data_IF_354287789580
#
_entry.id   IF_354287789580
#
_cell.length_a   1.000
_cell.length_b   1.000
_cell.length_c   1.000
_cell.angle_alpha   90.00
_cell.angle_beta   90.00
_cell.angle_gamma   90.00
#
_symmetry.space_group_name_H-M   'P 1'
#
loop_
_entity.id
_entity.type
_entity.pdbx_description
1 polymer ?
#
# COMPACT_ATOMS: atom_id res chain seq x y z
N UNK A 1 -29.38 -16.45 -17.88
CA UNK A 1 -28.14 -16.03 -18.18
C UNK A 1 -28.01 -14.38 -17.70
N UNK A 2 -26.58 -13.99 -16.94
CA UNK A 2 -26.86 -12.39 -16.81
C UNK A 2 -27.24 -11.82 -18.23
N UNK A 3 -27.99 -10.62 -17.53
CA UNK A 3 -28.32 -9.75 -18.78
C UNK A 3 -26.75 -8.99 -19.05
N UNK A 4 -26.59 -8.83 -20.42
CA UNK A 4 -25.43 -8.39 -20.85
C UNK A 4 -25.83 -7.08 -20.98
N UNK A 5 -25.00 -5.82 -20.64
CA UNK A 5 -25.27 -4.92 -20.86
C UNK A 5 -24.53 -4.18 -21.90
N UNK A 6 -25.48 -3.04 -22.75
CA UNK A 6 -24.60 -2.08 -23.80
C UNK A 6 -23.76 -1.35 -23.11
N UNK A 7 -22.47 -1.25 -23.70
CA UNK A 7 -21.43 -0.43 -22.46
C UNK A 7 -20.56 0.56 -23.35
N UNK A 8 -21.21 1.21 -24.53
CA UNK A 8 -20.00 1.94 -25.78
C UNK A 8 -19.55 2.90 -25.24
N UNK A 9 -19.17 3.25 -24.14
CA UNK A 9 -19.15 4.88 -23.16
C UNK A 9 -17.74 4.08 -23.07
N UNK A 10 -17.72 3.11 -21.84
CA UNK A 10 -16.43 2.54 -21.38
C UNK A 10 -16.15 1.90 -22.46
N UNK A 11 -16.45 0.89 -23.15
CA UNK A 11 -15.92 -0.22 -24.48
C UNK A 11 -14.74 1.13 -24.45
N UNK A 12 -14.94 2.35 -25.36
CA UNK A 12 -13.55 3.08 -25.80
C UNK A 12 -12.39 2.86 -24.84
N UNK A 13 -12.31 2.68 -23.67
CA UNK A 13 -11.48 2.58 -22.72
C UNK A 13 -10.72 1.55 -22.91
N UNK A 14 -11.19 0.28 -23.84
CA UNK A 14 -10.55 -0.97 -24.22
C UNK A 14 -9.28 -0.66 -25.27
N UNK A 15 -9.21 0.56 -25.70
CA UNK A 15 -7.99 0.69 -26.62
C UNK A 15 -7.25 1.50 -26.04
N UNK A 16 -6.10 1.49 -26.67
CA UNK A 16 -4.86 1.63 -25.99
C UNK A 16 -3.80 0.91 -25.46
N UNK A 17 -2.91 1.47 -24.93
CA UNK A 17 -1.16 0.50 -24.41
C UNK A 17 -1.54 -0.09 -22.82
N UNK A 18 -2.41 1.05 -22.28
CA UNK A 18 -2.28 0.46 -20.91
C UNK A 18 -3.30 -0.34 -20.98
N UNK A 19 -2.82 -1.58 -19.98
CA UNK A 19 -3.78 -2.73 -19.49
C UNK A 19 -5.33 -2.10 -19.03
N UNK A 20 -6.92 -2.29 -19.44
CA UNK A 20 -7.82 -1.64 -19.66
C UNK A 20 -8.78 -2.54 -17.92
N UNK A 21 -8.66 -1.58 -17.34
CA UNK A 21 -9.76 -2.21 -16.43
C UNK A 21 -11.10 -2.84 -16.63
N UNK A 22 -11.44 -2.16 -17.96
CA UNK A 22 -13.03 -2.66 -18.47
C UNK A 22 -12.91 -4.07 -18.91
N UNK A 23 -11.73 -4.83 -20.01
CA UNK A 23 -11.29 -5.54 -20.19
C UNK A 23 -11.40 -6.59 -19.25
N UNK A 24 -10.75 -6.55 -18.35
CA UNK A 24 -10.34 -7.34 -16.62
C UNK A 24 -12.17 -7.16 -16.02
N UNK A 25 -12.92 -6.63 -16.25
CA UNK A 25 -14.33 -6.51 -15.73
C UNK A 25 -15.13 -7.34 -16.66
N UNK A 26 -14.93 -7.18 -17.86
CA UNK A 26 -15.52 -8.12 -18.85
C UNK A 26 -14.84 -9.51 -18.81
N UNK A 27 -13.91 -9.27 -18.60
CA UNK A 27 -13.44 -11.29 -18.68
C UNK A 27 -13.61 -11.93 -17.19
N UNK A 28 -13.84 -11.33 -16.03
CA UNK A 28 -14.27 -11.76 -14.54
C UNK A 28 -16.13 -11.73 -15.31
N UNK A 29 -16.62 -10.98 -15.73
CA UNK A 29 -17.77 -11.40 -16.02
C UNK A 29 -18.18 -12.35 -16.84
N UNK A 30 -17.06 -13.26 -17.70
CA UNK A 30 -17.87 -14.22 -18.57
C UNK A 30 -16.69 -15.02 -18.19
N UNK A 31 -16.13 -15.34 -16.50
CA UNK A 31 -15.38 -16.73 -16.03
C UNK A 31 -16.57 -16.98 -15.83
N UNK A 32 -16.47 -18.62 -15.50
CA UNK A 32 -17.05 -19.77 -15.49
C UNK A 32 -17.06 -20.16 -14.14
N UNK A 33 -15.96 -19.90 -13.51
CA UNK A 33 -15.30 -19.94 -12.24
C UNK A 33 -16.08 -19.45 -11.06
N UNK A 34 -16.78 -18.38 -11.61
CA UNK A 34 -17.52 -17.38 -10.68
C UNK A 34 -18.81 -17.90 -10.13
N UNK A 35 -19.21 -18.13 -8.81
CA UNK A 35 -20.51 -18.64 -8.73
C UNK A 35 -21.70 -18.26 -9.01
N UNK A 36 -21.55 -16.19 -9.44
CA UNK A 36 -22.92 -15.76 -9.44
C UNK A 36 -22.06 -14.53 -10.58
N UNK A 37 -22.27 -14.88 -11.65
CA UNK A 37 -21.46 -13.78 -12.93
C UNK A 37 -21.96 -12.28 -12.83
N UNK A 38 -23.14 -12.42 -12.39
CA UNK A 38 -24.02 -11.15 -12.83
C UNK A 38 -23.70 -10.13 -11.92
N UNK A 39 -22.46 -10.33 -10.87
CA UNK A 39 -21.77 -8.83 -10.31
C UNK A 39 -20.89 -7.99 -11.13
N UNK A 40 -19.92 -8.67 -12.43
CA UNK A 40 -19.14 -8.50 -13.17
C UNK A 40 -19.74 -7.96 -13.99
N UNK A 41 -21.16 -7.86 -14.64
CA UNK A 41 -22.32 -7.73 -16.15
C UNK A 41 -22.90 -6.17 -15.55
N UNK A 42 -23.68 -6.60 -13.99
CA UNK A 42 -23.95 -5.32 -13.56
C UNK A 42 -23.41 -4.37 -13.00
N UNK A 43 -22.16 -4.52 -12.71
CA UNK A 43 -21.31 -3.49 -12.29
C UNK A 43 -20.91 -2.61 -13.75
N UNK A 44 -20.47 -3.49 -14.66
CA UNK A 44 -20.43 -2.80 -15.90
C UNK A 44 -21.55 -1.69 -16.32
N UNK A 45 -22.68 -2.28 -16.13
CA UNK A 45 -24.15 -1.84 -16.83
C UNK A 45 -23.90 -0.01 -15.84
N UNK A 46 -24.22 -0.50 -14.58
CA UNK A 46 -23.63 0.20 -13.75
C UNK A 46 -22.70 1.57 -14.19
N UNK A 47 -21.48 1.02 -14.16
CA UNK A 47 -20.45 2.03 -14.32
C UNK A 47 -20.62 2.82 -15.58
N UNK A 48 -21.41 2.31 -17.06
CA UNK A 48 -21.81 2.84 -18.18
C UNK A 48 -22.42 3.85 -17.97
N UNK A 49 -23.45 3.61 -16.59
CA UNK A 49 -24.72 4.61 -17.03
C UNK A 49 -24.02 5.68 -16.09
N UNK A 50 -22.68 5.74 -14.68
CA UNK A 50 -22.12 6.61 -14.09
C UNK A 50 -21.56 7.14 -15.36
N UNK A 51 -20.89 7.29 -16.16
CA UNK A 51 -20.42 7.86 -17.32
C UNK A 51 -21.19 8.39 -17.99
N UNK A 52 -22.18 7.82 -18.52
CA UNK A 52 -23.01 8.89 -19.26
C UNK A 52 -23.79 9.99 -18.06
N UNK A 53 -24.47 9.63 -17.06
CA UNK A 53 -25.11 10.58 -15.84
C UNK A 53 -23.47 11.68 -15.26
N UNK A 54 -22.24 11.31 -15.24
CA UNK A 54 -21.10 11.98 -14.70
C UNK A 54 -21.51 12.26 -12.94
N UNK A 55 -22.42 11.09 -12.69
CA UNK A 55 -22.91 10.69 -10.96
C UNK A 55 -22.46 9.39 -10.96
N UNK A 56 -22.11 9.57 -8.96
CA UNK A 56 -22.23 7.91 -8.60
C UNK A 56 -23.76 7.66 -8.35
N UNK A 57 -23.55 6.16 -8.52
CA UNK A 57 -24.88 5.04 -8.42
C UNK A 57 -24.92 4.24 -6.94
N UNK A 58 -24.14 4.91 -5.92
CA UNK A 58 -23.94 4.37 -4.85
C UNK A 58 -24.30 5.12 -3.82
N UNK A 59 -25.49 4.19 -3.24
CA UNK A 59 -26.15 4.92 -1.77
C UNK A 59 -24.87 5.31 -0.50
N UNK A 60 -25.23 6.10 0.07
CA UNK A 60 -24.41 6.43 1.51
C UNK A 60 -24.30 5.68 2.12
N UNK A 61 -22.80 5.38 2.62
CA UNK A 61 -22.51 3.90 3.44
C UNK A 61 -23.28 2.88 3.60
N UNK A 62 -22.59 1.90 4.54
CA UNK A 62 -23.55 0.65 4.67
C UNK A 62 -22.30 -0.23 6.06
N UNK A 63 -23.28 -0.60 7.19
CA UNK A 63 -23.21 -0.91 8.08
C UNK A 63 -23.11 -2.67 7.95
N UNK A 64 -22.26 -3.28 7.33
CA UNK A 64 -22.09 -5.00 7.54
C UNK A 64 -20.74 -5.26 8.18
N UNK A 65 -20.80 -6.79 8.42
CA UNK A 65 -19.36 -7.08 9.13
C UNK A 65 -19.17 -8.55 9.52
N UNK A 66 -18.67 -9.16 10.03
CA UNK A 66 -18.58 -10.29 10.74
C UNK A 66 -18.35 -10.57 11.63
N UNK A 67 -19.01 -11.46 12.57
CA UNK A 67 -19.16 -11.45 14.19
C UNK A 67 -17.76 -11.45 14.70
N UNK A 68 -17.65 -10.53 15.82
CA UNK A 68 -16.68 -10.29 17.01
C UNK A 68 -15.37 -9.41 16.38
N UNK A 69 -15.63 -8.43 15.07
CA UNK A 69 -14.78 -7.56 14.52
C UNK A 69 -16.03 -6.88 14.21
N UNK A 70 -15.91 -4.98 14.26
CA UNK A 70 -16.13 -4.39 13.91
C UNK A 70 -15.73 -3.26 13.22
N UNK A 71 -14.91 -3.88 12.26
CA UNK A 71 -13.92 -3.62 11.11
C UNK A 71 -13.03 -4.46 9.88
N UNK A 72 -13.19 -3.82 8.67
CA UNK A 72 -12.51 -5.32 7.70
C UNK A 72 -13.68 -5.26 6.42
N UNK A 73 -15.01 -4.51 6.51
CA UNK A 73 -15.31 -5.06 5.68
C UNK A 73 -16.50 -3.39 5.43
N UNK A 74 -16.51 -2.94 4.04
CA UNK A 74 -17.10 -1.88 3.52
C UNK A 74 -18.53 -2.24 2.82
N UNK A 75 -19.20 -2.12 4.26
CA UNK A 75 -20.66 -2.12 3.73
C UNK A 75 -21.10 -0.65 1.85
N UNK A 76 -21.68 -1.32 0.73
CA UNK A 76 -21.92 -0.39 -0.43
C UNK A 76 -23.23 -1.63 -1.29
N UNK A 77 -24.39 -0.15 -1.15
CA UNK A 77 -25.36 -0.46 -1.67
C UNK A 77 -25.71 0.20 -2.93
N UNK A 78 -26.17 -0.20 -4.24
CA UNK A 78 -26.78 0.67 -5.92
C UNK A 78 -27.43 1.10 -5.46
N UNK A 79 -27.81 2.87 -5.63
CA UNK A 79 -28.95 3.31 -5.72
C UNK A 79 -30.15 3.30 -6.58
N UNK A 80 -29.67 2.15 -7.60
CA UNK A 80 -30.88 1.64 -8.69
C UNK A 80 -30.96 -0.30 -8.47
N UNK A 81 -31.44 -0.79 -7.50
CA UNK A 81 -31.13 -2.23 -7.82
C UNK A 81 -31.96 -2.88 -8.52
N UNK A 82 -32.86 -2.30 -8.74
CA UNK A 82 -33.96 -3.26 -10.12
C UNK A 82 -33.48 -2.90 -11.08
N UNK A 83 -32.67 -1.87 -11.55
CA UNK A 83 -31.81 -2.01 -12.61
C UNK A 83 -30.41 -3.21 -12.95
N UNK A 84 -29.78 -2.89 -11.53
CA UNK A 84 -28.49 -3.82 -11.48
C UNK A 84 -28.74 -4.56 -10.36
N UNK A 85 -29.55 -5.49 -10.21
CA UNK A 85 -29.73 -6.42 -9.10
C UNK A 85 -28.45 -7.31 -8.93
N UNK A 86 -27.35 -7.51 -9.54
CA UNK A 86 -26.34 -8.14 -8.87
C UNK A 86 -25.40 -7.45 -8.25
N UNK A 87 -25.50 -5.92 -7.90
CA UNK A 87 -24.53 -5.34 -7.59
C UNK A 87 -25.25 -4.32 -6.98
N UNK A 88 -26.61 -5.20 -6.39
CA UNK A 88 -27.65 -4.43 -5.19
C UNK A 88 -26.83 -4.40 -3.91
N UNK A 89 -26.21 -5.72 -3.79
CA UNK A 89 -25.25 -5.25 -2.33
C UNK A 89 -23.73 -5.78 -3.22
N UNK A 90 -22.99 -5.08 -3.10
CA UNK A 90 -21.69 -4.62 -3.30
C UNK A 90 -20.41 -4.85 -2.58
N UNK A 91 -20.55 -5.30 -1.64
CA UNK A 91 -19.41 -5.52 -0.02
C UNK A 91 -18.24 -5.24 -0.84
N UNK A 92 -16.70 -4.79 0.16
CA UNK A 92 -15.81 -4.49 -0.35
C UNK A 92 -15.20 -5.45 1.21
N UNK A 93 -14.61 -6.48 0.80
CA UNK A 93 -13.89 -7.46 2.25
C UNK A 93 -12.57 -6.92 2.23
N UNK A 94 -11.77 -5.96 2.91
CA UNK A 94 -9.96 -6.42 3.18
C UNK A 94 -9.81 -7.22 3.67
N UNK A 95 -8.87 -7.97 3.01
CA UNK A 95 -7.67 -9.23 3.69
C UNK A 95 -5.93 -8.42 3.77
N UNK A 96 -6.26 -8.79 5.15
CA UNK A 96 -4.61 -8.46 5.68
C UNK A 96 -3.50 -9.26 4.70
N UNK A 97 -2.67 -8.20 4.10
CA UNK A 97 -1.63 -8.83 3.09
C UNK A 97 -0.45 -8.74 4.00
N UNK A 98 0.59 -10.54 3.55
CA UNK A 98 1.85 -10.30 4.08
C UNK A 98 2.27 -9.08 4.19
N UNK A 99 3.53 -8.53 4.35
CA UNK A 99 4.44 -7.49 5.11
C UNK A 99 5.24 -7.70 3.59
N UNK A 100 5.56 -6.50 3.07
CA UNK A 100 5.89 -6.08 1.81
C UNK A 100 5.73 -6.97 0.46
N UNK A 101 4.63 -7.04 0.62
CA UNK A 101 3.19 -7.87 -0.59
C UNK A 101 3.80 -8.97 -1.39
N UNK A 102 4.82 -9.30 -0.74
CA UNK A 102 5.31 -11.12 -1.18
C UNK A 102 4.13 -12.00 -1.22
N UNK A 103 4.01 -13.11 -2.27
CA UNK A 103 3.29 -13.97 -2.40
C UNK A 103 3.96 -15.26 -3.25
N UNK A 104 3.59 -16.20 -2.77
CA UNK A 104 3.65 -17.59 -3.83
C UNK A 104 2.57 -17.46 -4.71
N UNK A 105 2.27 -18.07 -5.53
CA UNK A 105 1.41 -18.58 -6.71
C UNK A 105 0.18 -19.30 -5.14
N UNK A 106 0.16 -20.07 -4.90
CA UNK A 106 -0.52 -20.93 -4.13
C UNK A 106 -1.14 -20.36 -3.44
N UNK A 107 -0.47 -19.37 -2.41
CA UNK A 107 -1.33 -18.05 -1.45
C UNK A 107 -2.33 -17.05 -2.20
N UNK A 108 -1.99 -16.68 -3.49
CA UNK A 108 -2.83 -16.41 -4.53
C UNK A 108 -4.23 -17.25 -4.76
N UNK A 109 -3.81 -17.77 -5.35
CA UNK A 109 -4.93 -18.91 -6.07
C UNK A 109 -5.64 -19.51 -4.63
N UNK A 110 -5.46 -19.64 -3.73
CA UNK A 110 -6.27 -19.60 -2.36
C UNK A 110 -7.76 -18.63 -2.00
N UNK A 111 -6.92 -17.03 -2.24
CA UNK A 111 -7.36 -16.40 -2.03
C UNK A 111 -8.45 -16.18 -3.47
N UNK A 112 -8.10 -16.23 -4.50
CA UNK A 112 -8.94 -16.85 -5.62
C UNK A 112 -10.21 -17.27 -5.74
N UNK A 113 -10.06 -19.07 -5.31
CA UNK A 113 -10.40 -19.88 -5.01
C UNK A 113 -11.67 -19.73 -3.93
N UNK A 114 -11.25 -19.01 -3.22
CA UNK A 114 -12.44 -18.40 -2.25
C UNK A 114 -13.44 -17.20 -2.61
N UNK A 115 -12.68 -16.31 -3.08
CA UNK A 115 -13.46 -15.31 -3.89
C UNK A 115 -14.16 -15.31 -5.30
N UNK A 116 -13.67 -16.31 -6.23
CA UNK A 116 -14.88 -16.54 -7.29
C UNK A 116 -15.65 -17.76 -6.70
N UNK A 117 -16.10 -18.31 -5.36
CA UNK A 117 -16.67 -19.21 -4.98
C UNK A 117 -17.83 -17.90 -4.11
N UNK A 118 -17.53 -16.92 -3.22
CA UNK A 118 -18.47 -16.38 -2.47
C UNK A 118 -18.36 -14.71 -3.24
N UNK A 119 -17.77 -14.14 -3.82
CA UNK A 119 -17.72 -12.88 -4.66
C UNK A 119 -17.82 -12.56 -6.27
N UNK A 120 -16.97 -11.37 -6.56
CA UNK A 120 -17.78 -10.93 -7.61
C UNK A 120 -16.44 -12.05 -8.87
N UNK A 121 -15.21 -12.27 -8.14
CA UNK A 121 -13.71 -12.14 -9.33
C UNK A 121 -13.51 -10.96 -9.22
N UNK A 122 -13.78 -9.82 -8.88
CA UNK A 122 -12.80 -9.02 -9.00
C UNK A 122 -11.84 -8.68 -7.49
N UNK A 123 -10.94 -7.99 -7.99
CA UNK A 123 -10.12 -7.62 -7.09
C UNK A 123 -9.38 -6.37 -7.37
N UNK A 124 -9.06 -5.33 -6.48
CA UNK A 124 -7.96 -4.56 -6.01
C UNK A 124 -6.64 -4.74 -5.47
N UNK A 125 -5.31 -5.32 -5.94
CA UNK A 125 -4.21 -5.45 -6.01
C UNK A 125 -3.16 -4.45 -6.15
N UNK A 126 -2.82 -3.21 -4.97
CA UNK A 126 -3.94 -3.55 -3.33
C UNK A 126 -4.37 -2.48 -3.29
N UNK A 127 -5.51 -2.67 -2.22
CA UNK A 127 -5.77 -0.92 -1.56
C UNK A 127 -4.84 0.00 -1.02
N UNK A 128 -5.26 1.30 -1.33
CA UNK A 128 -3.55 2.23 -1.05
C UNK A 128 -3.09 1.99 0.68
N UNK A 129 -3.71 1.43 1.50
CA UNK A 129 -3.30 0.88 2.84
C UNK A 129 -2.41 0.46 3.07
N UNK A 130 -2.64 -0.75 2.14
CA UNK A 130 -1.98 -2.26 2.18
C UNK A 130 -2.79 -3.56 1.68
N UNK A 131 -4.22 -3.20 2.04
CA UNK A 131 -5.15 -4.45 1.74
C UNK A 131 -5.22 -5.06 0.62
N UNK A 132 -5.09 -6.39 0.31
CA UNK A 132 -5.58 -7.45 -0.73
C UNK A 132 -7.08 -6.59 -0.54
N UNK A 133 -8.32 -6.11 -1.62
CA UNK A 133 -9.10 -5.60 -1.69
C UNK A 133 -10.06 -6.73 -2.61
N UNK A 134 -10.97 -7.51 -1.59
CA UNK A 134 -12.19 -8.39 -2.54
C UNK A 134 -13.00 -7.79 -2.83
N UNK A 135 -13.60 -7.49 -4.15
CA UNK A 135 -14.37 -6.12 -4.40
C UNK A 135 -16.11 -6.42 -5.26
N UNK A 136 -16.43 -6.75 -4.38
CA UNK A 136 -18.30 -7.28 -4.44
C UNK A 136 -18.54 -8.48 -4.01
N UNK A 137 -19.48 -8.52 -2.85
CA UNK A 137 -20.21 -9.58 -2.34
C UNK A 137 -21.50 -9.35 -1.77
N UNK A 138 -22.55 -10.06 -1.67
CA UNK A 138 -23.33 -9.89 -0.58
C UNK A 138 -23.58 -10.18 0.88
N UNK A 139 -24.29 -9.86 1.64
CA UNK A 139 -24.37 -9.86 3.09
C UNK A 139 -23.86 -11.26 3.44
N UNK A 140 -25.12 -11.68 2.98
CA UNK A 140 -24.92 -13.38 3.32
C UNK A 140 -23.64 -14.05 3.44
N UNK A 141 -23.00 -13.77 2.70
CA UNK A 141 -21.58 -14.29 2.10
C UNK A 141 -20.25 -13.63 2.85
N UNK A 142 -20.65 -12.34 3.96
CA UNK A 142 -19.40 -11.97 4.59
C UNK A 142 -18.79 -12.96 5.35
N UNK A 143 -19.55 -13.67 6.27
CA UNK A 143 -19.19 -14.66 7.17
C UNK A 143 -18.73 -15.88 6.88
N UNK A 144 -19.54 -16.54 5.58
CA UNK A 144 -18.47 -17.83 4.61
C UNK A 144 -17.37 -16.95 4.40
N UNK A 145 -17.05 -16.07 3.99
CA UNK A 145 -15.39 -15.75 3.21
C UNK A 145 -14.85 -15.32 4.51
N UNK A 146 -15.04 -15.19 5.35
CA UNK A 146 -13.94 -14.76 6.64
C UNK A 146 -13.92 -16.01 6.97
N UNK A 147 -15.02 -17.22 7.63
CA UNK A 147 -14.46 -18.16 7.72
C UNK A 147 -13.27 -19.61 7.00
N UNK A 148 -13.93 -18.98 5.84
CA UNK A 148 -13.02 -19.90 4.82
C UNK A 148 -11.36 -19.23 4.57
N UNK A 149 -11.06 -18.06 4.59
CA UNK A 149 -10.30 -17.18 4.86
C UNK A 149 -9.46 -17.85 6.28
N UNK A 150 -9.83 -17.28 7.07
CA UNK A 150 -9.39 -18.17 8.31
C UNK A 150 -9.07 -19.43 8.70
N UNK A 151 -9.61 -20.14 8.16
CA UNK A 151 -9.25 -21.28 8.11
C UNK A 151 -8.22 -21.56 7.57
N UNK A 152 -7.70 -20.73 6.85
CA UNK A 152 -6.38 -21.05 5.79
C UNK A 152 -5.34 -19.92 6.51
N UNK A 153 -5.59 -19.25 7.49
CA UNK A 153 -4.42 -18.59 8.11
C UNK A 153 -4.46 -16.69 7.27
N UNK A 154 -5.31 -16.39 6.65
CA UNK A 154 -5.73 -15.19 6.16
C UNK A 154 -6.48 -14.31 7.38
N UNK A 155 -6.55 -13.32 7.70
CA UNK A 155 -7.27 -12.19 8.24
C UNK A 155 -8.34 -11.39 7.69
N UNK A 156 -8.88 -10.41 8.07
CA UNK A 156 -9.03 -9.19 7.74
C UNK A 156 -8.56 -8.18 8.10
N UNK A 157 -8.28 -7.47 7.06
CA UNK A 157 -7.66 -5.87 7.47
C UNK A 157 -8.61 -5.14 8.13
N UNK A 158 -8.30 -3.77 8.35
CA UNK A 158 -8.69 -2.97 9.31
C UNK A 158 -9.55 -1.47 8.11
N UNK A 159 -10.45 -1.18 8.88
CA UNK A 159 -11.06 0.12 8.90
C UNK A 159 -12.27 0.73 9.91
N UNK A 160 -12.89 1.70 9.76
CA UNK A 160 -13.61 2.35 10.95
C UNK A 160 -12.57 3.35 12.00
N UNK A 161 -13.06 3.81 12.89
CA UNK A 161 -11.96 4.13 13.94
C UNK A 161 -11.21 3.69 14.67
N UNK A 162 -10.22 2.83 13.92
CA UNK A 162 -9.44 1.75 14.49
C UNK A 162 -7.97 1.93 13.92
N UNK A 163 -7.04 1.23 14.24
CA UNK A 163 -5.60 0.78 13.58
C UNK A 163 -6.24 0.17 12.26
N UNK A 164 -5.56 0.50 11.49
CA UNK A 164 -5.90 0.45 9.95
C UNK A 164 -4.61 -0.49 10.01
N UNK A 165 -4.84 -1.32 8.68
CA UNK A 165 -3.60 -1.97 8.18
C UNK A 165 -2.07 -1.49 8.13
N UNK A 166 -1.55 -2.20 9.12
CA UNK A 166 0.01 -1.53 8.28
C UNK A 166 0.63 -1.80 7.49
N UNK A 167 1.43 -1.73 6.69
CA UNK A 167 2.21 -1.64 5.58
C UNK A 167 3.83 -0.74 5.15
N UNK A 168 4.56 -1.18 5.11
CA UNK A 168 6.41 -1.04 4.41
C UNK A 168 6.73 -1.17 2.93
N UNK A 169 7.59 -0.79 3.14
CA UNK A 169 8.44 -1.00 2.00
C UNK A 169 9.17 -2.43 1.50
N UNK A 170 9.87 -2.92 0.38
CA UNK A 170 10.50 -4.17 0.54
C UNK A 170 11.52 -4.25 1.90
N UNK A 171 11.73 -2.91 2.44
CA UNK A 171 13.17 -3.67 3.20
C UNK A 171 14.27 -4.14 2.86
N UNK A 172 14.63 -4.85 3.76
CA UNK A 172 15.62 -5.78 3.83
C UNK A 172 15.66 -7.15 2.86
N UNK A 173 14.49 -7.62 2.42
CA UNK A 173 14.73 -8.54 1.52
C UNK A 173 14.69 -8.21 -0.20
N UNK A 174 14.60 -6.94 -0.21
CA UNK A 174 15.48 -6.74 -1.60
C UNK A 174 16.36 -5.27 -1.89
N UNK A 175 16.48 -4.27 -0.62
CA UNK A 175 16.89 -3.24 -0.89
C UNK A 175 18.38 -3.40 -0.16
N UNK A 176 19.31 -3.13 -0.11
CA UNK A 176 20.32 -2.99 0.14
C UNK A 176 20.37 -1.57 1.19
N UNK A 177 19.97 -0.36 1.02
CA UNK A 177 19.27 1.24 1.61
C UNK A 177 18.83 0.82 3.24
N UNK A 178 18.35 -1.05 3.14
CA UNK A 178 17.25 -1.16 4.70
C UNK A 178 18.22 -0.67 5.86
N UNK A 179 17.87 0.55 6.82
CA UNK A 179 18.17 0.40 8.20
C UNK A 179 17.61 -0.82 8.79
N UNK A 180 16.32 -1.16 9.04
CA UNK A 180 15.90 -2.23 9.72
C UNK A 180 15.05 -2.73 9.18
N UNK A 181 14.79 -4.01 9.89
CA UNK A 181 13.95 -5.36 9.08
C UNK A 181 12.40 -4.20 9.06
N UNK A 182 11.70 -3.76 8.10
CA UNK A 182 10.55 -3.26 7.72
C UNK A 182 9.11 -4.25 7.93
N UNK A 183 10.03 -5.44 7.19
CA UNK A 183 8.92 -6.34 6.90
C UNK A 183 8.34 -7.20 8.22
N UNK A 184 9.67 -7.54 9.65
CA UNK A 184 9.47 -8.14 10.39
C UNK A 184 8.39 -7.27 11.41
N UNK A 185 9.21 -5.74 11.48
CA UNK A 185 8.30 -4.70 12.49
C UNK A 185 6.75 -4.83 12.41
N UNK A 186 6.92 -5.10 10.59
CA UNK A 186 5.21 -4.55 10.40
C UNK A 186 4.48 -6.01 10.41
N UNK A 187 4.88 -7.10 10.74
CA UNK A 187 4.16 -7.72 10.93
C UNK A 187 4.27 -7.95 12.54
N UNK A 188 5.22 -7.88 13.30
CA UNK A 188 5.15 -7.61 15.05
C UNK A 188 4.15 -6.84 15.28
N UNK A 189 4.11 -5.01 14.97
CA UNK A 189 2.96 -4.25 14.94
C UNK A 189 1.62 -4.67 14.35
N UNK A 190 1.54 -5.74 13.39
CA UNK A 190 0.15 -5.83 13.11
C UNK A 190 -0.36 -6.99 13.74
N UNK A 191 0.66 -7.90 14.54
CA UNK A 191 0.15 -8.92 15.59
C UNK A 191 -0.31 -8.47 16.59
N UNK A 192 0.78 -7.50 17.21
CA UNK A 192 0.67 -7.08 18.53
C UNK A 192 -0.39 -5.90 18.72
N UNK A 193 -1.10 -5.45 17.64
CA UNK A 193 -2.43 -4.48 17.84
C UNK A 193 -3.29 -5.06 17.15
N UNK A 194 -3.45 -6.56 17.11
CA UNK A 194 -5.20 -6.92 16.32
C UNK A 194 -6.40 -6.62 16.91
N UNK A 195 -6.20 -6.17 18.07
CA UNK A 195 -7.82 -6.28 18.68
C UNK A 195 -8.29 -4.63 18.51
N UNK A 196 -7.03 -3.84 18.58
CA UNK A 196 -7.21 -2.08 18.15
C UNK A 196 -7.59 -1.92 16.61
N UNK A 197 -7.10 -3.09 15.52
CA UNK A 197 -7.27 -3.56 14.45
C UNK A 197 -8.34 -3.71 13.88
N UNK A 198 -9.04 -4.67 14.77
CA UNK A 198 -10.30 -5.59 14.62
C UNK A 198 -11.43 -4.52 14.99
N UNK A 199 -11.41 -4.19 16.69
CA UNK A 199 -12.20 -3.55 17.52
C UNK A 199 -12.22 -2.12 17.49
N UNK A 200 -12.82 -1.36 16.55
CA UNK A 200 -12.84 0.01 16.88
C UNK A 200 -12.81 0.91 18.11
N UNK A 201 -11.81 1.36 18.86
CA UNK A 201 -12.27 2.22 19.91
C UNK A 201 -11.62 3.84 20.21
N UNK A 202 -10.65 3.51 19.18
CA UNK A 202 -10.50 4.91 19.17
C UNK A 202 -11.54 6.14 18.22
N UNK A 203 -10.64 7.51 19.14
CA UNK A 203 -11.85 8.76 18.26
C UNK A 203 -12.05 8.34 16.72
N UNK A 204 -10.74 8.19 15.83
CA UNK A 204 -10.47 8.47 14.56
C UNK A 204 -9.58 7.34 14.35
N UNK A 205 -8.84 6.88 12.84
CA UNK A 205 -8.19 5.98 12.13
C UNK A 205 -6.93 6.37 12.71
N UNK A 206 -6.29 5.35 12.56
CA UNK A 206 -4.56 5.62 13.00
C UNK A 206 -3.95 4.68 12.58
N UNK A 207 -2.73 4.71 11.40
CA UNK A 207 -2.04 4.00 10.68
C UNK A 207 -0.41 4.06 11.16
N UNK A 208 0.03 2.82 10.54
CA UNK A 208 1.56 2.76 10.57
C UNK A 208 1.90 2.52 9.66
N UNK A 209 2.71 3.07 9.31
CA UNK A 209 3.86 2.77 7.99
C UNK A 209 5.59 2.53 7.95
N UNK A 210 5.99 2.09 7.37
CA UNK A 210 7.35 1.43 7.98
C UNK A 210 8.13 1.43 6.71
N UNK A 211 8.81 2.38 6.49
CA UNK A 211 10.25 2.92 5.27
C UNK A 211 11.62 2.73 6.27
N UNK A 212 12.39 2.04 5.46
CA UNK A 212 13.53 0.92 5.66
C UNK A 212 14.98 2.29 5.41
N UNK A 213 14.20 3.52 4.43
CA UNK A 213 15.25 4.32 4.64
C UNK A 213 14.49 5.80 4.12
N UNK A 214 14.85 6.97 4.25
CA UNK A 214 14.62 8.38 3.79
C UNK A 214 13.83 8.32 2.32
N UNK A 215 13.96 7.68 1.61
CA UNK A 215 13.71 7.21 -0.06
C UNK A 215 12.34 7.13 0.35
N UNK A 216 11.64 6.87 1.54
CA UNK A 216 10.26 6.31 1.77
C UNK A 216 9.43 5.84 0.91
N UNK A 217 9.82 5.02 0.30
CA UNK A 217 9.03 4.06 -0.70
C UNK A 217 8.10 3.94 -0.69
N UNK A 218 7.51 3.55 0.90
CA UNK A 218 5.76 3.23 1.08
C UNK A 218 4.79 4.89 1.04
N UNK A 219 6.05 5.86 0.96
CA UNK A 219 5.26 7.40 1.55
C UNK A 219 4.69 7.48 2.87
N UNK A 220 4.96 6.76 4.19
CA UNK A 220 5.09 6.84 5.30
C UNK A 220 4.64 8.20 5.81
N UNK A 221 5.92 9.12 5.42
CA UNK A 221 5.66 10.75 5.99
C UNK A 221 4.05 11.16 5.34
N UNK A 222 3.50 11.24 4.33
CA UNK A 222 2.50 11.33 3.93
C UNK A 222 0.81 10.30 3.93
N UNK A 223 1.18 9.23 4.43
CA UNK A 223 -0.08 8.48 4.67
C UNK A 223 -0.55 7.76 5.75
N UNK A 224 0.81 7.91 7.09
CA UNK A 224 0.71 6.94 7.72
C UNK A 224 0.47 8.07 9.14
N UNK A 225 -0.47 8.19 10.52
CA UNK A 225 -0.30 8.87 11.09
C UNK A 225 1.08 8.88 12.30
N UNK A 226 1.49 7.46 12.16
CA UNK A 226 2.84 7.44 12.67
C UNK A 226 4.19 6.13 11.39
N UNK A 227 4.88 7.42 11.39
CA UNK A 227 5.49 7.15 10.24
C UNK A 227 6.80 6.50 11.12
N UNK A 228 7.47 5.85 10.26
CA UNK A 228 8.86 5.25 11.01
C UNK A 228 9.46 5.00 9.80
N UNK A 229 10.70 5.77 9.59
CA UNK A 229 11.72 5.77 8.84
C UNK A 229 12.98 5.65 8.97
N UNK A 230 13.35 4.56 8.64
CA UNK A 230 14.89 4.61 8.35
C UNK A 230 16.10 5.24 8.77
N UNK A 231 16.90 4.97 9.81
CA UNK A 231 18.01 6.48 9.18
C UNK A 231 19.31 5.51 10.12
N UNK A 232 20.25 6.41 10.26
CA UNK A 232 21.69 5.54 11.37
C UNK A 232 22.15 6.96 12.10
N UNK A 233 23.22 6.64 12.62
CA UNK A 233 24.24 7.19 13.20
C UNK A 233 25.90 6.84 12.61
N UNK A 234 26.89 7.52 13.12
CA UNK A 234 28.20 7.59 12.69
C UNK A 234 27.63 7.97 11.36
N UNK A 235 29.51 7.84 10.43
CA UNK A 235 30.03 8.22 9.10
C UNK A 235 29.11 7.42 8.02
N UNK A 236 28.97 8.11 7.01
CA UNK A 236 28.62 6.91 5.73
C UNK A 236 29.82 6.30 5.23
N UNK A 237 29.67 5.26 5.03
CA UNK A 237 30.45 4.28 4.38
C UNK A 237 31.17 5.21 3.11
N UNK A 238 32.53 4.88 3.14
CA UNK A 238 32.72 5.59 1.43
C UNK A 238 33.76 4.37 0.80
N UNK A 239 33.22 3.72 -0.36
CA UNK A 239 34.62 3.08 -1.08
C UNK A 239 35.28 4.20 -2.12
N UNK A 240 36.29 4.24 -1.92
CA UNK A 240 36.87 5.47 -2.73
C UNK A 240 37.39 4.84 -4.04
N UNK A 241 37.47 3.63 -4.09
CA UNK A 241 37.66 2.70 -5.75
C UNK A 241 36.67 2.76 -6.16
N UNK A 242 35.46 2.76 -5.80
CA UNK A 242 34.40 2.58 -5.97
C UNK A 242 33.51 4.36 -6.83
N UNK A 243 33.98 5.38 -6.21
CA UNK A 243 33.72 6.58 -6.31
C UNK A 243 35.01 6.82 -7.49
N UNK A 244 36.20 6.29 -7.61
CA UNK A 244 36.90 6.87 -8.80
C UNK A 244 36.19 5.82 -10.19
N UNK A 245 35.83 5.19 -10.09
CA UNK A 245 35.19 3.90 -10.77
C UNK A 245 33.79 4.80 -11.84
N UNK A 246 32.94 5.43 -10.69
CA UNK A 246 32.00 6.38 -11.07
C UNK A 246 32.45 7.58 -11.96
N UNK A 247 33.32 7.94 -11.25
CA UNK A 247 33.87 9.22 -12.27
C UNK A 247 34.66 8.99 -13.62
N UNK A 248 35.81 7.79 -13.39
CA UNK A 248 35.88 7.14 -14.82
C UNK A 248 35.08 6.96 -16.16
N UNK A 249 33.92 6.19 -15.51
CA UNK A 249 32.28 6.01 -16.10
C UNK A 249 31.43 7.55 -16.55
N UNK A 250 32.12 8.66 -16.23
CA UNK A 250 31.73 9.36 -16.94
C UNK A 250 30.86 9.87 -16.31
N UNK A 251 30.29 10.04 -14.59
CA UNK A 251 29.58 10.58 -13.94
C UNK A 251 30.36 11.87 -13.45
N UNK A 252 30.02 13.30 -13.14
CA UNK A 252 30.57 14.45 -12.54
C UNK A 252 29.93 14.22 -11.30
N UNK A 253 30.89 13.85 -10.61
CA UNK A 253 30.94 13.82 -9.40
C UNK A 253 30.90 15.23 -8.41
N UNK A 254 31.36 16.41 -8.78
CA UNK A 254 31.27 17.44 -8.39
C UNK A 254 29.74 18.32 -8.60
N UNK A 255 29.13 17.93 -9.96
CA UNK A 255 27.81 18.73 -10.38
C UNK A 255 27.07 17.95 -9.75
N UNK A 256 26.54 16.63 -9.81
CA UNK A 256 25.94 15.61 -9.65
C UNK A 256 25.60 15.06 -8.28
N UNK A 257 26.49 15.26 -7.12
CA UNK A 257 26.26 14.63 -5.97
C UNK A 257 27.36 15.91 -5.09
N UNK A 258 28.42 17.09 -5.61
CA UNK A 258 28.82 17.74 -4.38
C UNK A 258 27.55 19.20 -4.31
N UNK A 259 27.48 19.19 -5.47
CA UNK A 259 26.52 20.50 -6.06
C UNK A 259 25.02 20.55 -5.32
N UNK A 260 24.62 19.17 -5.52
CA UNK A 260 23.46 18.58 -5.07
C UNK A 260 23.56 18.34 -3.41
N UNK A 261 24.36 18.48 -2.53
CA UNK A 261 24.26 18.22 -1.62
C UNK A 261 23.48 19.10 -0.86
N UNK A 262 22.34 19.05 0.40
CA UNK A 262 21.66 20.13 0.63
C UNK A 262 22.07 20.87 1.79
N UNK A 263 22.82 20.02 2.45
CA UNK A 263 24.25 20.92 3.67
C UNK A 263 24.96 21.36 2.99
N UNK A 264 25.98 20.79 1.41
CA UNK A 264 26.68 21.41 1.59
C UNK A 264 28.06 20.69 2.14
N UNK A 265 28.20 19.39 3.02
CA UNK A 265 28.69 18.54 3.46
C UNK A 265 29.92 17.59 2.52
N UNK A 266 29.81 18.56 1.56
CA UNK A 266 30.53 17.12 0.77
C UNK A 266 31.71 17.95 0.06
N UNK A 267 32.95 17.25 -0.11
CA UNK A 267 33.74 17.82 -0.99
C UNK A 267 34.63 16.59 -2.09
N UNK A 268 34.97 16.93 -3.22
CA UNK A 268 35.63 16.08 -3.92
C UNK A 268 36.92 16.76 -4.74
N UNK A 269 37.98 16.36 -4.99
CA UNK A 269 39.17 16.77 -5.26
C UNK A 269 39.75 16.43 -6.58
N UNK A 270 39.04 15.28 -7.41
CA UNK A 270 39.46 14.70 -8.45
C UNK A 270 40.01 12.88 -8.18
N UNK A 271 39.92 13.10 -6.85
CA UNK A 271 40.49 11.60 -6.44
C UNK A 271 39.88 11.40 -5.03
N UNK A 272 39.38 11.95 -4.53
CA UNK A 272 38.84 11.41 -3.33
C UNK A 272 37.42 12.18 -2.77
N UNK A 273 36.54 11.67 -2.05
CA UNK A 273 35.13 11.88 -1.90
C UNK A 273 35.91 12.13 -0.25
N UNK A 274 35.34 13.34 0.28
CA UNK A 274 35.22 13.64 1.93
C UNK A 274 33.87 13.74 1.78
N UNK A 275 33.25 13.30 3.36
CA UNK A 275 32.13 13.96 3.82
C UNK A 275 32.24 14.67 5.49
N UNK A 276 31.75 15.84 5.44
CA UNK A 276 31.36 15.89 6.86
C UNK A 276 30.10 15.27 7.41
N UNK A 277 29.92 14.29 7.97
CA UNK A 277 28.59 13.58 8.83
C UNK A 277 28.40 14.15 9.83
N UNK A 278 28.76 15.29 10.64
CA UNK A 278 28.24 15.97 10.96
C UNK A 278 27.16 16.87 11.14
N UNK A 279 27.54 17.64 9.87
CA UNK A 279 26.54 18.45 8.46
C UNK A 279 25.49 17.67 8.06
N UNK A 280 26.01 16.50 8.13
CA UNK A 280 24.50 15.50 7.22
C UNK A 280 23.27 15.19 7.61
N UNK A 281 22.64 16.10 6.29
CA UNK A 281 21.34 15.18 6.97
C UNK A 281 20.85 13.92 6.80
N UNK A 282 21.37 12.91 5.91
CA UNK A 282 20.71 11.77 5.31
C UNK A 282 19.72 11.33 4.46
N UNK A 283 20.31 12.83 3.40
CA UNK A 283 18.78 12.78 2.66
C UNK A 283 18.94 11.67 1.73
N UNK A 284 19.68 10.84 1.65
CA UNK A 284 19.86 9.53 0.48
C UNK A 284 20.36 9.95 -0.66
N UNK A 285 20.52 11.43 -0.77
CA UNK A 285 20.93 11.85 -2.63
C UNK A 285 22.25 11.35 -2.63
N UNK A 286 22.88 10.83 -2.13
CA UNK A 286 24.45 10.64 -2.61
C UNK A 286 24.57 8.97 -2.54
N UNK A 287 23.64 8.84 -1.80
CA UNK A 287 24.23 6.74 -1.52
C UNK A 287 23.54 6.73 -2.66
N UNK A 288 21.93 7.34 -3.18
CA UNK A 288 21.30 6.53 -4.12
C UNK A 288 22.02 6.70 -5.49
N UNK A 289 22.72 7.62 -5.73
CA UNK A 289 23.62 8.03 -7.55
C UNK A 289 24.37 7.37 -7.36
N UNK A 290 25.57 6.58 -5.96
CA UNK A 290 26.56 5.93 -5.99
C UNK A 290 26.39 4.82 -4.76
N UNK A 291 25.45 3.93 -5.55
CA UNK A 291 24.95 2.81 -4.59
C UNK A 291 26.33 2.31 -4.50
N UNK A 292 27.17 1.91 -5.42
CA UNK A 292 28.17 0.65 -5.17
C UNK A 292 29.02 0.99 -4.09
N UNK A 293 29.68 2.77 -3.81
CA UNK A 293 30.42 3.45 -3.68
C UNK A 293 29.90 3.40 -2.32
N UNK A 294 28.86 4.36 -1.86
CA UNK A 294 28.76 5.43 -0.24
C UNK A 294 27.46 4.03 0.16
N UNK A 295 27.62 3.55 1.42
CA UNK A 295 26.66 3.30 2.53
C UNK A 295 26.57 3.92 3.31
N UNK A 296 24.64 3.57 4.04
CA UNK A 296 24.88 3.99 5.40
C UNK A 296 25.53 3.69 6.69
N UNK A 297 26.01 4.67 7.53
CA UNK A 297 26.75 4.39 8.54
C UNK A 297 25.94 3.13 9.62
N UNK A 298 26.70 2.17 10.35
CA UNK A 298 27.01 1.19 10.79
C UNK A 298 25.32 1.22 11.86
N UNK A 299 25.58 2.03 12.51
CA UNK A 299 24.56 2.37 13.93
C UNK A 299 23.43 2.81 13.21
N UNK A 300 22.56 1.62 12.78
CA UNK A 300 21.24 1.55 12.12
C UNK A 300 19.86 1.90 13.11
N UNK A 301 18.93 2.61 13.00
CA UNK A 301 17.77 2.84 13.66
C UNK A 301 16.40 3.31 12.83
N UNK A 302 15.89 4.27 13.18
CA UNK A 302 14.60 4.51 12.58
C UNK A 302 14.14 6.33 13.13
N UNK A 303 13.83 6.83 12.88
CA UNK A 303 13.00 8.26 13.08
C UNK A 303 11.56 8.20 13.43
N UNK A 304 11.12 8.24 14.16
CA UNK A 304 9.67 8.17 14.34
C UNK A 304 9.12 9.55 14.23
N UNK A 305 8.20 10.07 13.08
CA UNK A 305 7.02 10.75 12.79
C UNK A 305 5.64 10.89 13.14
N UNK A 306 4.92 11.57 13.80
CA UNK A 306 3.80 12.02 13.93
C UNK A 306 2.33 12.91 12.60
N UNK A 307 1.78 12.49 12.59
CA UNK A 307 0.56 13.45 12.22
C UNK A 307 -0.16 13.38 10.90
N UNK A 308 0.37 12.66 10.11
CA UNK A 308 0.13 13.08 8.57
C UNK A 308 -0.99 12.62 8.38
N UNK A 309 -1.82 13.45 7.85
CA UNK A 309 -3.26 13.11 7.25
C UNK A 309 -3.44 13.71 6.24
N UNK A 310 -4.72 13.50 5.13
CA UNK A 310 -5.43 14.09 4.02
C UNK A 310 -5.95 15.53 4.90
N UNK A 311 -6.57 16.17 3.48
CA UNK A 311 -6.96 17.62 3.78
C UNK A 311 -7.72 17.96 5.40
N UNK A 312 -9.28 16.82 5.56
CA UNK A 312 -10.38 16.69 6.32
C UNK A 312 -9.63 16.86 7.50
N UNK A 313 -10.00 17.40 8.58
CA UNK A 313 -10.66 18.56 8.49
C UNK A 313 -9.88 19.99 8.47
N UNK A 314 -8.78 20.17 9.18
CA UNK A 314 -7.85 21.25 9.15
C UNK A 314 -6.44 21.08 8.08
N UNK A 315 -7.04 21.03 6.70
CA UNK A 315 -5.13 20.91 6.03
C UNK A 315 -4.82 19.73 5.93
N UNK A 316 -4.14 19.48 4.76
CA UNK A 316 -2.98 18.37 4.85
C UNK A 316 -2.26 18.30 5.33
N UNK A 317 -1.63 17.25 6.18
CA UNK A 317 -0.28 17.36 7.14
C UNK A 317 0.50 15.94 7.14
N UNK A 318 1.65 16.52 6.36
CA UNK A 318 3.23 15.57 6.53
C UNK A 318 3.65 15.49 8.42
N UNK A 319 3.81 14.01 8.49
CA UNK A 319 4.51 13.73 9.77
C UNK A 319 5.57 14.75 10.06
N UNK A 320 5.64 15.23 11.50
CA UNK A 320 6.73 15.83 11.86
C UNK A 320 7.51 15.03 12.81
N UNK A 321 8.58 15.23 12.79
CA UNK A 321 9.95 14.43 13.89
C UNK A 321 9.30 14.52 15.50
N UNK A 322 8.76 13.08 16.01
CA UNK A 322 9.02 12.97 17.84
C UNK A 322 10.17 12.67 18.10
N UNK A 323 10.25 11.24 17.51
CA UNK A 323 11.74 10.66 18.34
C UNK A 323 12.99 10.82 16.89
N UNK A 324 13.62 11.53 17.41
CA UNK A 324 14.56 12.01 16.21
C UNK A 324 15.65 10.40 15.93
N UNK A 325 15.73 9.32 16.67
CA UNK A 325 16.51 8.10 16.73
C UNK A 325 15.63 7.10 17.49
N UNK A 326 15.61 6.21 17.21
CA UNK A 326 15.26 4.70 18.26
C UNK A 326 16.27 4.08 17.82
N UNK A 327 16.83 2.84 18.04
CA UNK A 327 17.27 1.91 17.85
C UNK A 327 16.15 0.80 17.91
N UNK A 328 15.89 -0.01 17.08
CA UNK A 328 15.06 -1.14 16.49
C UNK A 328 16.13 -2.08 16.42
N UNK A 329 16.07 -3.43 17.73
CA UNK A 329 16.38 -4.50 17.63
C UNK A 329 15.68 -5.56 17.37
N UNK A 330 16.08 -6.79 16.86
CA UNK A 330 15.41 -7.40 15.73
C UNK A 330 14.66 -8.49 16.39
#
# INVERSE_FOLDING_TARGET
MPQKHETPTIDELEKGTFPSFVKEIKRAAESSNVQDNNYAQDLLGQLELSYKEKKTHWKHGGIVGVRGYGSGVIGRYSDIPDQFPGVAHFHTVRVNQPAGFFYTTDALREICDVWDKYGSGLTNMHGSTGDIILLGTKTENLEPVFAELSSRGWDLGGSGSAVRTPSCCVGPARCEWSCYDTLELTYQITQRYQDELHRPMFPYKFKFKMAGCAVDCIASIARADMSIIGTWKGNIQIDQEEVRNYAKNGMDIQAEIVDMCPTGCMSWDGNELKINDEDCNRCMHCIAKMTKALRQGEEKGATILLGSKAPIVTGALMSWVIVPFIKLEP
#
